data_IF_334671111557
#
_entry.id   IF_334671111557
#
_cell.length_a   1.000
_cell.length_b   1.000
_cell.length_c   1.000
_cell.angle_alpha   90.00
_cell.angle_beta   90.00
_cell.angle_gamma   90.00
#
_symmetry.space_group_name_H-M   'P 1'
#
loop_
_entity.id
_entity.type
_entity.pdbx_description
1 polymer ?
#
# COMPACT_ATOMS: atom_id res chain seq x y z
N UNK A 1 9.77 -1.55 1.28
CA UNK A 1 10.31 -0.23 0.95
C UNK A 1 10.87 -0.01 -0.57
N UNK A 2 12.12 -1.31 -0.49
CA UNK A 2 13.16 -1.05 -1.39
C UNK A 2 12.43 -1.47 -2.96
N UNK A 3 11.38 -2.27 -3.19
CA UNK A 3 9.70 -2.35 -4.15
C UNK A 3 9.30 -1.46 -4.66
N UNK A 4 9.16 -0.16 -3.94
CA UNK A 4 8.21 1.09 -4.05
C UNK A 4 9.39 2.06 -4.16
N UNK A 5 10.58 2.04 -3.26
CA UNK A 5 11.40 3.06 -3.67
C UNK A 5 12.10 2.88 -5.17
N UNK A 6 12.24 1.81 -5.87
CA UNK A 6 12.65 0.85 -6.99
C UNK A 6 11.16 1.84 -8.24
N UNK A 7 10.59 1.29 -8.21
CA UNK A 7 9.17 1.37 -8.87
C UNK A 7 9.17 3.17 -9.17
N UNK A 8 9.20 4.05 -8.04
CA UNK A 8 8.92 5.56 -7.77
C UNK A 8 10.55 6.01 -8.68
N UNK A 9 11.78 5.63 -9.09
CA UNK A 9 12.82 5.59 -9.02
C UNK A 9 13.42 6.28 -8.08
N UNK A 10 13.24 5.96 -7.35
CA UNK A 10 13.78 7.52 -5.89
C UNK A 10 14.52 6.33 -4.99
N UNK A 11 15.37 6.97 -4.06
CA UNK A 11 15.73 6.27 -2.87
C UNK A 11 14.84 5.64 -1.75
N UNK A 12 14.86 4.67 -0.74
CA UNK A 12 14.25 4.00 -0.22
C UNK A 12 13.88 5.17 1.32
N UNK A 13 15.06 6.11 1.30
CA UNK A 13 14.69 7.25 2.11
C UNK A 13 13.70 8.38 1.90
N UNK A 14 13.94 8.49 0.86
CA UNK A 14 13.06 9.73 0.01
C UNK A 14 11.70 9.14 0.03
N UNK A 15 11.48 7.96 -0.27
CA UNK A 15 9.94 7.43 -0.46
C UNK A 15 9.00 7.28 0.17
N UNK A 16 10.01 6.65 1.27
CA UNK A 16 9.11 7.11 2.55
C UNK A 16 9.08 8.22 3.50
N UNK A 17 10.12 9.20 3.22
CA UNK A 17 9.20 11.06 3.68
C UNK A 17 8.48 11.33 2.92
N UNK A 18 8.15 11.34 1.56
CA UNK A 18 7.39 11.98 0.78
C UNK A 18 6.62 11.96 -0.40
N UNK A 19 6.75 9.87 0.54
CA UNK A 19 5.56 9.20 -0.98
C UNK A 19 4.61 8.90 -0.18
N UNK A 20 5.13 7.86 1.12
CA UNK A 20 3.96 6.88 2.46
C UNK A 20 3.26 8.00 3.30
N UNK A 21 2.22 8.04 3.37
CA UNK A 21 1.30 8.61 4.30
C UNK A 21 2.00 7.49 5.39
N UNK A 22 2.33 8.60 6.38
CA UNK A 22 3.15 7.60 7.39
C UNK A 22 2.08 6.72 8.98
N UNK A 23 0.61 7.17 8.55
CA UNK A 23 0.02 6.37 9.30
C UNK A 23 -0.33 5.41 9.09
N UNK A 24 -0.01 4.91 7.40
CA UNK A 24 0.50 3.29 7.00
C UNK A 24 1.20 2.53 7.83
N UNK A 25 2.31 3.26 8.63
CA UNK A 25 3.06 2.29 9.28
C UNK A 25 2.30 1.48 10.94
N UNK A 26 1.83 3.14 11.68
CA UNK A 26 1.45 3.04 12.82
C UNK A 26 0.13 1.98 12.48
N UNK A 27 -1.21 1.90 11.38
CA UNK A 27 -1.86 1.19 11.15
C UNK A 27 -1.60 -0.01 11.03
N UNK A 28 -0.16 -0.75 10.34
CA UNK A 28 0.63 -1.74 10.14
C UNK A 28 0.84 -2.43 11.37
N UNK A 29 1.56 -1.74 12.13
CA UNK A 29 1.98 -2.19 13.19
C UNK A 29 0.82 -2.42 14.74
N UNK A 30 -0.72 -1.70 14.40
CA UNK A 30 -1.69 -1.48 15.06
C UNK A 30 -2.30 -3.04 14.80
N UNK A 31 -1.77 -3.64 13.22
CA UNK A 31 -2.32 -4.80 12.38
C UNK A 31 -3.56 -4.89 12.13
N UNK A 32 -3.59 -3.65 11.28
CA UNK A 32 -4.98 -3.06 10.46
C UNK A 32 -4.70 -3.04 8.45
N UNK A 33 -5.00 -3.47 8.44
CA UNK A 33 -4.80 -3.85 6.77
C UNK A 33 -5.33 -3.55 5.31
N UNK A 34 -5.93 -3.40 4.50
CA UNK A 34 -6.77 -3.54 3.47
C UNK A 34 -7.32 -5.11 2.72
N UNK A 35 -6.46 -6.20 3.91
CA UNK A 35 -6.01 -7.28 2.57
C UNK A 35 -7.64 -7.54 3.24
N UNK A 36 -8.56 -8.06 4.84
CA UNK A 36 -9.67 -8.44 5.26
C UNK A 36 -10.61 -7.36 4.25
N UNK A 37 -10.23 -6.00 3.60
CA UNK A 37 -11.26 -5.84 3.01
C UNK A 37 -10.92 -6.12 1.70
N UNK A 38 -10.12 -6.20 0.87
CA UNK A 38 -10.20 -7.29 -0.12
C UNK A 38 -10.97 -8.27 -1.05
N UNK A 39 -11.57 -9.02 0.41
CA UNK A 39 -11.74 -10.15 0.27
C UNK A 39 -10.91 -11.18 -0.76
N UNK A 40 -11.62 -11.76 -1.71
CA UNK A 40 -10.61 -12.65 -2.99
C UNK A 40 -9.91 -11.72 -4.01
N UNK A 41 -10.74 -10.77 -3.87
CA UNK A 41 -9.77 -9.91 -4.82
C UNK A 41 -8.01 -9.88 -4.76
N UNK A 42 -7.74 -9.97 -3.91
CA UNK A 42 -6.54 -10.19 -3.47
C UNK A 42 -5.31 -11.10 -4.07
N UNK A 43 -6.21 -12.14 -4.67
CA UNK A 43 -5.68 -13.55 -4.65
C UNK A 43 -4.59 -13.60 -6.09
N UNK A 44 -5.30 -12.74 -7.00
CA UNK A 44 -4.91 -12.33 -8.45
C UNK A 44 -3.85 -11.43 -8.68
N UNK A 45 -3.18 -10.94 -7.69
CA UNK A 45 -2.18 -10.09 -7.37
C UNK A 45 -1.27 -10.69 -7.60
N UNK A 46 -0.98 -10.09 -8.68
CA UNK A 46 0.87 -10.69 -9.49
C UNK A 46 1.92 -10.12 -8.34
N UNK A 47 2.95 -10.53 -8.14
CA UNK A 47 4.13 -9.39 -7.32
C UNK A 47 4.34 -8.87 -8.38
N UNK A 48 4.93 -7.33 -7.96
CA UNK A 48 5.50 -6.68 -8.74
C UNK A 48 4.78 -5.66 -10.00
N UNK A 49 3.22 -6.16 -9.27
CA UNK A 49 2.44 -5.19 -10.39
C UNK A 49 1.17 -4.39 -8.87
N UNK A 50 1.59 -2.90 -8.88
CA UNK A 50 0.85 -2.03 -8.57
C UNK A 50 -0.81 -2.71 -8.69
N UNK A 51 -0.84 -2.68 -7.39
CA UNK A 51 -2.76 -3.35 -7.46
C UNK A 51 -3.81 -1.88 -7.48
N UNK A 52 -3.45 -0.85 -8.60
CA UNK A 52 -4.05 0.39 -8.95
C UNK A 52 -5.35 -0.22 -9.69
N UNK A 53 -6.46 -1.14 -8.91
CA UNK A 53 -7.45 -1.02 -9.48
C UNK A 53 -8.33 -0.57 -8.10
N UNK A 54 -9.45 -0.33 -8.83
CA UNK A 54 -10.83 0.78 -7.90
C UNK A 54 -11.34 0.07 -6.35
N UNK A 55 -11.26 -1.66 -6.40
CA UNK A 55 -11.58 -1.68 -5.26
C UNK A 55 -10.27 -1.57 -4.25
N UNK A 56 -8.77 -1.19 -4.68
CA UNK A 56 -7.69 -1.45 -4.02
C UNK A 56 -7.67 0.02 -3.00
N UNK A 57 -8.08 0.98 -4.00
CA UNK A 57 -8.02 2.06 -3.80
C UNK A 57 -8.73 3.08 -3.38
N UNK A 58 -10.51 2.20 -3.18
CA UNK A 58 -11.48 2.31 -2.31
C UNK A 58 -10.85 1.82 -0.90
N UNK A 59 -10.51 0.82 -0.95
CA UNK A 59 -10.21 0.01 0.52
C UNK A 59 -9.18 1.21 1.14
N UNK A 60 -7.93 1.78 0.71
CA UNK A 60 -6.80 1.99 1.27
C UNK A 60 -7.65 3.96 1.88
N UNK A 61 -8.44 4.43 0.69
CA UNK A 61 -8.86 5.53 0.96
C UNK A 61 -9.94 5.64 2.70
N UNK A 62 -10.70 3.94 2.91
CA UNK A 62 -11.08 3.89 4.00
C UNK A 62 -10.08 3.82 5.23
N UNK A 63 -9.08 3.12 4.50
CA UNK A 63 -8.48 2.72 5.58
C UNK A 63 -7.91 4.17 5.83
N UNK A 64 -7.71 5.34 5.66
CA UNK A 64 -7.53 6.72 5.75
C UNK A 64 -8.24 7.67 6.50
N UNK A 65 -9.41 6.98 5.97
CA UNK A 65 -10.68 8.01 6.61
C UNK A 65 -10.88 7.95 8.05
#
# INVERSE_FOLDING_TARGET
>A
MREAADHLGNTPAACRASYINPRLFELFDEGVMIAPMLGDLGRDGRPGVLATQQPVEAAVLRLLA
#
